data_IF_951120284044
#
_entry.id   IF_951120284044
#
_cell.length_a   1.000
_cell.length_b   1.000
_cell.length_c   1.000
_cell.angle_alpha   90.00
_cell.angle_beta   90.00
_cell.angle_gamma   90.00
#
_symmetry.space_group_name_H-M   'P 1'
#
loop_
_entity.id
_entity.type
_entity.pdbx_description
1 polymer ?
#
# COMPACT_ATOMS: atom_id res chain seq x y z
N UNK A 1 33.63 3.00 -29.07
CA UNK A 1 34.37 2.97 -27.66
C UNK A 1 33.75 4.13 -27.00
N UNK A 2 32.66 3.87 -26.46
CA UNK A 2 31.97 4.69 -24.77
C UNK A 2 31.80 3.76 -23.70
N UNK A 3 32.06 4.55 -23.19
CA UNK A 3 32.01 3.64 -21.62
C UNK A 3 30.90 4.21 -20.96
N UNK A 4 30.40 3.12 -20.71
CA UNK A 4 28.77 3.40 -19.54
C UNK A 4 29.96 3.56 -18.29
N UNK A 5 29.45 4.74 -17.65
CA UNK A 5 30.13 4.99 -16.14
C UNK A 5 28.89 4.04 -14.89
N UNK A 6 28.72 3.36 -14.93
CA UNK A 6 27.97 2.43 -13.68
C UNK A 6 28.17 3.24 -12.17
N UNK A 7 27.43 3.70 -11.59
CA UNK A 7 27.25 4.79 -10.16
C UNK A 7 26.66 3.30 -9.34
N UNK A 8 27.70 2.52 -8.94
CA UNK A 8 26.89 1.65 -7.31
C UNK A 8 26.60 2.43 -6.46
N UNK A 9 25.35 2.59 -5.60
CA UNK A 9 25.53 3.08 -4.23
C UNK A 9 25.67 2.19 -3.62
N UNK A 10 26.66 1.54 -2.89
CA UNK A 10 26.95 0.80 -1.84
C UNK A 10 26.27 1.50 -0.38
N UNK A 11 25.24 0.79 0.47
CA UNK A 11 24.46 0.89 0.95
C UNK A 11 25.67 0.12 2.58
N UNK A 12 26.79 1.02 3.24
CA UNK A 12 27.57 0.14 4.44
C UNK A 12 27.29 0.31 6.01
N UNK A 13 26.29 -0.76 6.09
CA UNK A 13 25.86 -1.08 7.71
C UNK A 13 27.08 -0.82 8.22
N UNK A 14 27.44 -0.13 9.29
CA UNK A 14 28.62 -0.63 10.30
C UNK A 14 27.53 -0.83 11.49
N UNK A 15 28.17 -2.31 11.65
CA UNK A 15 28.43 -2.63 13.30
C UNK A 15 29.12 -2.26 14.08
N UNK A 16 29.35 -1.04 15.03
CA UNK A 16 30.23 -1.21 16.19
C UNK A 16 29.83 -1.84 17.69
N UNK A 17 30.24 -2.46 17.71
CA UNK A 17 30.46 -2.82 19.01
C UNK A 17 32.01 -2.75 19.84
N UNK A 18 31.12 -2.08 20.76
CA UNK A 18 32.44 -1.27 21.95
C UNK A 18 31.91 -1.41 23.10
N UNK A 19 32.44 -2.57 24.31
CA UNK A 19 32.73 -2.55 25.12
C UNK A 19 33.72 -1.40 25.90
N UNK A 20 33.12 -0.34 26.74
CA UNK A 20 34.04 0.30 27.77
C UNK A 20 33.32 0.97 28.54
N UNK A 21 33.86 0.72 29.80
CA UNK A 21 33.54 0.47 31.20
C UNK A 21 34.15 2.28 31.63
N UNK A 22 33.43 3.20 31.80
CA UNK A 22 34.37 4.37 32.77
C UNK A 22 32.67 5.12 32.94
N UNK A 23 33.10 5.20 34.57
CA UNK A 23 32.19 6.13 35.44
C UNK A 23 31.99 7.79 35.59
N UNK A 24 30.76 7.99 35.42
CA UNK A 24 31.03 9.56 35.48
C UNK A 24 30.11 10.53 35.12
N UNK A 25 29.23 10.57 36.42
CA UNK A 25 27.72 11.84 36.08
C UNK A 25 26.83 12.13 35.00
N UNK A 26 26.11 11.97 35.76
CA UNK A 26 24.14 13.11 35.74
C UNK A 26 24.33 13.35 34.61
N UNK A 27 23.72 13.05 33.66
CA UNK A 27 23.19 13.43 32.62
C UNK A 27 21.49 12.96 32.26
N UNK A 28 21.07 12.71 32.74
CA UNK A 28 19.02 11.62 32.31
C UNK A 28 18.90 12.93 31.21
N UNK A 29 19.15 12.31 30.03
CA UNK A 29 17.93 12.93 29.05
C UNK A 29 17.05 11.65 29.60
N UNK A 30 15.42 12.50 29.74
CA UNK A 30 14.75 12.45 30.28
C UNK A 30 13.59 11.73 28.48
N UNK A 31 13.64 10.48 28.50
CA UNK A 31 12.71 10.71 27.04
C UNK A 31 11.57 10.83 28.05
N UNK A 32 10.85 12.09 27.47
CA UNK A 32 9.58 12.26 27.97
C UNK A 32 8.60 11.45 27.57
N UNK A 33 8.20 10.29 28.61
CA UNK A 33 6.90 9.67 28.30
C UNK A 33 6.14 10.30 28.61
N UNK A 34 5.19 10.70 27.16
CA UNK A 34 4.18 11.50 26.97
C UNK A 34 3.05 10.78 27.78
N UNK A 35 2.67 11.19 28.72
CA UNK A 35 1.77 11.47 29.85
C UNK A 35 0.66 11.81 29.44
N UNK A 36 -0.37 11.26 28.78
CA UNK A 36 -1.30 12.15 28.40
C UNK A 36 -1.78 12.58 29.57
N UNK A 37 -2.16 13.95 28.82
CA UNK A 37 -2.88 15.56 30.02
C UNK A 37 -4.26 15.49 29.72
N UNK A 38 -4.33 14.36 31.28
CA UNK A 38 -5.83 14.29 31.43
C UNK A 38 -6.28 15.75 31.89
N UNK A 39 -7.49 16.32 31.04
CA UNK A 39 -8.12 17.57 31.16
C UNK A 39 -7.82 18.12 30.02
N UNK A 40 -6.52 18.31 29.52
CA UNK A 40 -6.32 19.26 28.57
C UNK A 40 -7.30 19.59 27.05
N UNK A 41 -7.71 21.00 27.19
CA UNK A 41 -8.76 21.13 26.05
C UNK A 41 -8.26 22.64 25.66
N UNK A 42 -7.76 22.26 23.83
CA UNK A 42 -7.48 23.59 23.17
C UNK A 42 -6.76 23.03 21.95
N UNK A 43 -6.04 23.47 21.65
CA UNK A 43 -5.05 23.64 20.10
C UNK A 43 -3.64 23.55 21.01
N UNK A 44 -2.92 22.46 21.03
CA UNK A 44 -1.40 22.40 21.16
C UNK A 44 -0.26 22.09 19.80
N UNK A 45 0.36 23.40 19.87
CA UNK A 45 1.14 23.72 18.65
C UNK A 45 2.92 22.85 19.10
N UNK A 46 3.26 22.37 18.09
CA UNK A 46 4.79 21.35 17.56
C UNK A 46 5.45 22.43 16.92
N UNK A 47 6.41 22.69 17.57
CA UNK A 47 7.61 23.67 16.87
C UNK A 47 8.87 22.65 16.64
N UNK A 48 9.51 22.76 15.50
CA UNK A 48 10.79 21.95 15.34
C UNK A 48 11.41 23.32 15.03
N UNK A 49 12.95 23.42 14.96
CA UNK A 49 13.70 24.70 14.48
C UNK A 49 12.91 25.55 14.41
N UNK A 50 12.05 26.18 15.01
CA UNK A 50 11.25 27.83 14.99
C UNK A 50 10.46 27.50 14.03
N UNK A 51 10.04 26.51 13.51
CA UNK A 51 8.91 26.24 12.48
C UNK A 51 7.82 25.68 13.48
N UNK A 52 6.70 25.86 12.77
CA UNK A 52 5.47 25.01 13.54
C UNK A 52 5.14 23.84 12.42
N UNK A 53 5.55 22.74 13.04
CA UNK A 53 5.21 21.59 12.14
C UNK A 53 3.94 20.73 12.29
N UNK A 54 3.49 21.13 13.03
CA UNK A 54 2.04 20.29 13.68
C UNK A 54 1.37 21.09 14.22
N UNK A 55 -0.35 21.32 14.90
CA UNK A 55 -1.03 21.37 15.35
C UNK A 55 -1.91 20.52 15.43
N UNK A 56 -2.53 19.94 16.76
CA UNK A 56 -3.54 19.38 17.59
C UNK A 56 -4.39 19.86 18.27
N UNK A 57 -5.87 19.49 18.01
CA UNK A 57 -7.21 19.90 18.80
C UNK A 57 -7.38 18.47 19.82
N UNK A 58 -7.48 19.04 21.10
CA UNK A 58 -7.74 18.43 22.14
C UNK A 58 -9.36 18.87 22.99
N UNK A 59 -9.60 17.71 23.66
CA UNK A 59 -10.52 18.07 24.55
C UNK A 59 -10.69 17.01 25.73
N UNK A 60 -10.46 17.44 27.23
CA UNK A 60 -10.12 16.91 28.28
C UNK A 60 -9.04 15.49 28.06
N UNK A 61 -8.06 16.13 27.33
CA UNK A 61 -6.70 15.38 27.52
C UNK A 61 -6.90 14.55 25.89
N UNK A 62 -7.99 14.38 25.29
CA UNK A 62 -7.89 12.74 23.68
C UNK A 62 -8.39 14.15 22.69
N UNK A 63 -7.75 13.56 21.55
CA UNK A 63 -7.45 14.38 20.26
C UNK A 63 -8.86 14.23 19.53
N UNK A 64 -9.30 15.31 19.99
CA UNK A 64 -10.85 16.10 19.31
C UNK A 64 -10.95 17.21 18.58
N UNK A 65 -11.31 16.93 17.21
CA UNK A 65 -11.33 17.82 15.79
C UNK A 65 -10.17 17.11 14.75
N UNK A 66 -9.39 18.49 14.77
CA UNK A 66 -8.51 18.30 13.47
C UNK A 66 -6.90 18.65 14.28
N UNK A 67 -6.53 17.79 13.16
CA UNK A 67 -4.73 17.63 13.60
C UNK A 67 -4.30 17.96 11.98
N UNK A 68 -3.36 19.00 12.24
CA UNK A 68 -3.02 19.54 10.62
C UNK A 68 -1.67 19.45 11.38
N UNK A 69 -0.61 19.15 10.11
CA UNK A 69 0.93 19.15 9.91
C UNK A 69 0.83 20.36 8.37
N UNK A 70 2.36 20.76 8.58
CA UNK A 70 2.90 21.62 8.08
C UNK A 70 4.03 21.23 7.02
N UNK A 71 4.29 21.65 5.78
CA UNK A 71 5.17 21.79 5.02
C UNK A 71 6.71 23.01 6.05
N UNK A 72 8.00 22.84 5.18
CA UNK A 72 8.42 23.81 6.40
C UNK A 72 8.22 25.57 6.03
N UNK A 73 7.51 25.44 4.61
CA UNK A 73 7.06 26.95 4.56
C UNK A 73 5.63 27.87 5.23
N UNK A 74 5.16 26.43 6.24
CA UNK A 74 4.13 26.61 6.83
C UNK A 74 2.48 26.60 6.04
N UNK A 75 2.44 25.99 5.03
CA UNK A 75 1.62 25.45 4.26
C UNK A 75 1.06 24.50 4.90
N UNK A 76 -0.26 23.79 4.89
CA UNK A 76 -0.56 22.92 5.31
C UNK A 76 -0.37 21.28 4.52
N UNK A 77 0.13 20.45 5.18
CA UNK A 77 0.36 19.50 4.31
C UNK A 77 -0.92 18.64 4.59
N UNK A 78 -1.29 18.13 5.75
CA UNK A 78 -1.96 17.21 6.13
C UNK A 78 -3.52 18.00 7.08
N UNK A 79 -4.63 17.41 7.27
CA UNK A 79 -5.27 17.90 7.76
C UNK A 79 -6.19 16.75 8.33
N UNK A 80 -6.17 15.97 9.74
CA UNK A 80 -6.72 14.77 9.48
C UNK A 80 -7.77 15.23 10.96
N UNK A 81 -8.75 14.84 10.99
CA UNK A 81 -10.37 15.08 11.71
C UNK A 81 -9.70 13.66 12.71
N UNK A 82 -10.09 13.91 13.88
CA UNK A 82 -9.94 13.02 15.33
C UNK A 82 -11.40 12.89 16.13
N UNK A 83 -11.62 12.10 16.82
CA UNK A 83 -12.88 11.90 17.85
C UNK A 83 -12.48 10.87 18.43
N UNK A 84 -12.43 10.85 19.74
CA UNK A 84 -11.81 10.37 20.64
C UNK A 84 -10.60 9.65 20.73
N UNK A 85 -9.43 9.99 20.50
CA UNK A 85 -8.13 9.84 19.38
C UNK A 85 -7.69 8.92 18.55
N UNK A 86 -9.62 8.68 18.17
CA UNK A 86 -9.38 8.08 16.63
C UNK A 86 -9.49 8.86 15.30
N UNK A 87 -9.12 8.73 13.98
CA UNK A 87 -9.20 9.02 12.83
C UNK A 87 -10.78 8.98 12.91
N UNK A 88 -11.54 10.13 12.33
CA UNK A 88 -13.24 10.28 11.66
C UNK A 88 -13.50 10.98 11.17
N UNK A 89 -13.70 10.60 10.15
CA UNK A 89 -14.16 11.56 8.85
C UNK A 89 -13.12 11.61 7.85
N UNK A 90 -12.96 12.85 7.16
CA UNK A 90 -12.27 12.60 5.94
C UNK A 90 -10.76 13.18 6.45
N UNK A 91 -9.97 12.87 5.93
CA UNK A 91 -8.68 12.97 6.07
C UNK A 91 -8.30 13.76 4.68
N UNK A 92 -7.20 14.94 4.59
CA UNK A 92 -7.18 15.85 3.64
C UNK A 92 -5.71 15.75 3.44
N UNK A 93 -5.05 15.57 2.23
CA UNK A 93 -3.47 16.00 1.95
C UNK A 93 -3.16 16.74 0.83
N UNK A 94 -2.82 17.91 0.88
CA UNK A 94 -1.87 19.13 0.18
C UNK A 94 -0.86 18.70 -0.82
N UNK A 95 -0.50 19.66 -1.99
CA UNK A 95 0.36 19.97 -2.50
C UNK A 95 0.88 20.95 -1.55
N UNK A 96 2.25 21.65 -1.96
CA UNK A 96 3.35 22.63 -1.15
C UNK A 96 2.39 23.77 -2.26
N UNK A 97 1.60 23.74 -2.55
CA UNK A 97 0.78 24.84 -3.58
C UNK A 97 -0.49 24.83 -2.89
N UNK A 98 -0.95 24.48 -2.12
CA UNK A 98 -2.49 24.25 -1.07
C UNK A 98 -3.08 23.89 -1.43
N UNK A 99 -3.13 23.14 -3.06
CA UNK A 99 -4.13 22.21 -3.79
C UNK A 99 -4.56 21.39 -3.12
N UNK A 100 -5.50 20.54 -3.21
CA UNK A 100 -5.93 18.80 -2.88
C UNK A 100 -4.99 18.21 -3.35
N UNK A 101 -4.37 17.11 -2.82
CA UNK A 101 -3.32 16.10 -3.62
C UNK A 101 -4.41 14.43 -3.29
N UNK A 102 -4.90 14.39 -2.15
CA UNK A 102 -5.86 13.25 -1.70
C UNK A 102 -6.34 13.34 -0.18
N UNK A 103 -8.16 12.53 -0.88
CA UNK A 103 -8.77 12.70 0.42
C UNK A 103 -8.94 11.11 0.65
N UNK A 104 -9.07 11.02 1.89
CA UNK A 104 -9.08 9.24 2.36
C UNK A 104 -10.15 9.74 3.79
N UNK A 105 -11.67 8.99 3.64
CA UNK A 105 -12.07 8.81 4.44
C UNK A 105 -11.85 7.86 5.49
N UNK A 106 -12.04 7.85 7.22
CA UNK A 106 -11.53 6.95 8.25
C UNK A 106 -12.85 6.94 9.06
N UNK A 107 -13.31 5.90 9.52
CA UNK A 107 -14.51 5.38 10.33
C UNK A 107 -13.09 4.85 11.14
N UNK A 108 -13.31 5.06 12.66
CA UNK A 108 -12.62 4.97 13.93
C UNK A 108 -10.87 4.16 13.71
N UNK A 109 -10.09 4.96 13.08
CA UNK A 109 -8.65 4.73 12.45
C UNK A 109 -8.60 3.78 11.08
N UNK A 110 -10.07 3.26 10.40
CA UNK A 110 -9.99 2.27 9.54
C UNK A 110 -10.08 3.28 8.24
N UNK A 111 -9.60 3.07 7.31
CA UNK A 111 -10.43 3.68 5.77
C UNK A 111 -11.09 2.49 5.56
N UNK A 112 -12.52 3.56 5.55
CA UNK A 112 -13.71 3.49 4.65
C UNK A 112 -14.29 3.91 3.59
N UNK A 113 -14.53 3.39 3.05
CA UNK A 113 -15.46 4.45 1.77
C UNK A 113 -14.36 4.71 0.39
N UNK A 114 -14.50 5.82 -0.60
CA UNK A 114 -13.95 6.29 -1.84
C UNK A 114 -13.02 7.14 -1.18
N UNK A 115 -11.51 6.58 -1.43
CA UNK A 115 -10.35 7.49 -1.32
C UNK A 115 -10.48 8.29 -2.44
N UNK A 116 -9.94 9.21 -2.69
CA UNK A 116 -10.16 9.97 -4.23
C UNK A 116 -8.38 10.97 -3.99
N UNK A 117 -7.76 10.84 -5.08
CA UNK A 117 -6.24 11.50 -5.38
C UNK A 117 -6.63 12.36 -6.47
N UNK A 118 -6.10 13.55 -6.52
CA UNK A 118 -6.37 14.86 -7.78
C UNK A 118 -4.64 15.29 -8.00
N UNK A 119 -4.71 15.53 -9.60
CA UNK A 119 -3.71 15.65 -10.19
C UNK A 119 -3.76 17.66 -9.55
N UNK A 120 -2.53 18.56 -9.85
CA UNK A 120 -2.37 19.83 -9.27
C UNK A 120 -3.50 20.98 -10.00
N UNK A 121 -3.91 19.96 -10.79
CA UNK A 121 -4.82 20.93 -11.83
C UNK A 121 -6.54 20.84 -10.43
N UNK A 122 -6.27 20.19 -9.44
CA UNK A 122 -7.69 20.14 -9.15
C UNK A 122 -8.40 18.70 -9.70
N UNK A 123 -8.22 18.10 -10.85
CA UNK A 123 -9.22 17.06 -11.91
C UNK A 123 -8.77 15.48 -11.07
N UNK A 124 -10.12 15.29 -10.40
CA UNK A 124 -9.68 14.02 -9.99
C UNK A 124 -8.86 12.81 -11.27
N UNK A 125 -7.47 12.14 -10.42
CA UNK A 125 -6.47 11.46 -10.72
C UNK A 125 -6.89 10.42 -10.59
N UNK A 126 -7.61 9.76 -9.62
CA UNK A 126 -7.99 8.07 -9.14
C UNK A 126 -8.86 8.48 -8.11
N UNK A 127 -10.01 7.29 -7.87
CA UNK A 127 -10.44 6.59 -7.17
C UNK A 127 -10.21 5.46 -6.93
N UNK A 128 -10.34 4.84 -5.41
CA UNK A 128 -10.08 3.69 -4.55
C UNK A 128 -10.96 3.50 -3.70
N UNK A 129 -12.10 2.14 -3.74
CA UNK A 129 -13.05 2.04 -2.97
C UNK A 129 -12.28 1.22 -1.82
N UNK A 130 -12.70 1.11 -0.48
CA UNK A 130 -12.48 0.68 0.73
C UNK A 130 -13.00 0.17 1.75
N UNK A 131 -13.70 -0.91 2.05
CA UNK A 131 -14.20 -1.97 3.20
C UNK A 131 -13.39 -2.15 4.66
N UNK A 132 -13.72 -1.57 5.25
CA UNK A 132 -12.92 -1.50 6.38
C UNK A 132 -11.41 -1.75 6.90
N UNK A 133 -10.57 -1.07 5.73
CA UNK A 133 -9.23 -1.18 5.42
C UNK A 133 -9.02 -2.23 4.48
N UNK A 134 -9.43 -2.71 3.74
CA UNK A 134 -9.36 -4.01 2.99
C UNK A 134 -10.49 -3.27 1.53
N UNK A 135 -9.09 -2.95 0.17
CA UNK A 135 -9.16 -2.37 -1.08
C UNK A 135 -10.41 -3.22 -1.60
N UNK A 136 -11.78 -2.54 -2.65
CA UNK A 136 -12.58 -3.21 -3.54
C UNK A 136 -10.98 -3.18 -4.76
N UNK A 137 -11.29 -4.50 -5.77
CA UNK A 137 -10.54 -4.54 -6.40
C UNK A 137 -10.34 -3.83 -7.86
N UNK A 138 -11.65 -2.73 -7.75
CA UNK A 138 -12.07 -1.53 -8.78
C UNK A 138 -11.19 -0.56 -8.51
N UNK A 139 -10.56 -0.26 -10.11
CA UNK A 139 -9.89 1.12 -9.60
C UNK A 139 -10.51 1.74 -10.88
N UNK A 140 -10.61 3.34 -10.55
CA UNK A 140 -10.81 4.42 -11.44
C UNK A 140 -9.72 5.19 -11.59
N UNK A 141 -9.30 5.51 -13.05
CA UNK A 141 -7.70 6.51 -13.04
C UNK A 141 -8.57 7.40 -14.78
N UNK A 142 -7.40 8.04 -14.27
CA UNK A 142 -7.86 9.41 -15.18
C UNK A 142 -6.11 10.06 -15.91
N UNK A 143 -6.44 10.51 -17.19
CA UNK A 143 -5.23 11.40 -17.37
C UNK A 143 -5.43 12.61 -17.20
N UNK A 144 -4.42 13.50 -17.01
CA UNK A 144 -4.55 14.75 -16.23
C UNK A 144 -5.77 15.90 -17.29
N UNK A 145 -5.91 15.73 -18.50
CA UNK A 145 -6.83 16.05 -19.38
C UNK A 145 -8.17 15.42 -18.93
N UNK A 146 -8.39 14.57 -18.16
CA UNK A 146 -9.73 14.07 -17.55
C UNK A 146 -9.88 12.67 -17.94
N UNK A 147 -9.39 12.25 -19.24
CA UNK A 147 -9.65 11.35 -19.77
C UNK A 147 -9.87 9.76 -19.57
N UNK A 148 -10.64 8.96 -18.85
CA UNK A 148 -10.76 7.50 -18.23
C UNK A 148 -9.42 6.86 -18.48
N UNK A 149 -8.74 6.24 -18.02
CA UNK A 149 -7.77 4.92 -18.40
C UNK A 149 -8.54 3.85 -18.66
N UNK A 150 -8.35 3.20 -19.67
CA UNK A 150 -8.81 1.76 -19.89
C UNK A 150 -7.86 0.84 -20.42
N UNK A 151 -6.72 1.53 -21.04
CA UNK A 151 -5.78 0.88 -21.91
C UNK A 151 -4.80 -0.18 -20.83
N UNK A 152 -5.26 -1.02 -20.02
CA UNK A 152 -4.53 -1.96 -18.58
C UNK A 152 -4.00 -2.76 -20.07
N UNK A 153 -2.95 -3.21 -19.33
CA UNK A 153 -2.56 -4.60 -19.53
C UNK A 153 -3.58 -5.49 -19.16
N UNK A 154 -3.75 -7.17 -19.83
CA UNK A 154 -4.54 -7.92 -19.38
C UNK A 154 -3.66 -9.20 -18.87
N UNK A 155 -4.19 -10.07 -17.90
CA UNK A 155 -3.33 -11.26 -17.54
C UNK A 155 -3.99 -12.29 -17.86
N UNK A 156 -1.98 -12.99 -18.42
CA UNK A 156 -2.44 -13.93 -19.62
C UNK A 156 -2.08 -14.76 -18.63
N UNK A 157 -1.76 -16.72 -18.82
CA UNK A 157 -1.14 -17.71 -18.57
C UNK A 157 -0.99 -18.32 -20.05
N UNK A 158 0.11 -19.21 -19.55
CA UNK A 158 0.77 -20.16 -20.60
C UNK A 158 0.41 -21.40 -19.81
N UNK A 159 0.70 -22.80 -20.36
CA UNK A 159 0.75 -23.68 -19.56
C UNK A 159 1.95 -24.89 -19.97
N UNK A 160 2.42 -25.76 -19.39
CA UNK A 160 3.20 -26.98 -19.36
C UNK A 160 2.33 -27.88 -18.59
N UNK A 161 1.99 -29.12 -19.51
CA UNK A 161 1.15 -30.23 -19.17
C UNK A 161 2.54 -31.41 -18.93
N UNK A 162 2.64 -31.45 -17.72
CA UNK A 162 3.46 -32.48 -17.41
C UNK A 162 2.39 -34.00 -16.21
N UNK A 163 1.24 -33.98 -16.71
CA UNK A 163 0.33 -34.34 -15.64
C UNK A 163 1.03 -35.82 -16.19
N UNK A 164 0.60 -36.39 -17.33
CA UNK A 164 0.77 -38.13 -17.07
C UNK A 164 2.65 -38.14 -16.89
N UNK A 165 3.26 -37.93 -17.39
CA UNK A 165 4.60 -38.17 -17.17
C UNK A 165 5.21 -38.01 -15.68
N UNK A 166 4.66 -36.82 -15.19
CA UNK A 166 5.46 -36.64 -13.71
C UNK A 166 4.16 -36.05 -12.44
N UNK A 167 2.81 -35.97 -12.94
CA UNK A 167 2.03 -35.56 -11.92
C UNK A 167 1.83 -34.10 -11.64
N UNK A 168 2.56 -33.11 -12.94
CA UNK A 168 2.45 -32.10 -12.35
C UNK A 168 2.05 -31.37 -13.70
N UNK A 169 1.27 -29.91 -13.21
CA UNK A 169 0.49 -29.20 -14.59
C UNK A 169 1.53 -27.78 -13.88
N UNK A 170 2.12 -27.25 -15.36
CA UNK A 170 2.80 -26.02 -14.80
C UNK A 170 1.85 -24.87 -15.08
N UNK A 171 1.94 -23.60 -14.64
CA UNK A 171 1.26 -22.44 -14.90
C UNK A 171 2.60 -21.53 -14.90
N UNK A 172 2.29 -20.76 -15.98
CA UNK A 172 3.25 -19.49 -15.99
C UNK A 172 2.02 -18.29 -16.71
N UNK A 173 2.07 -17.34 -15.53
CA UNK A 173 0.90 -16.04 -15.02
C UNK A 173 1.75 -14.88 -15.85
N UNK A 174 1.48 -13.98 -16.69
CA UNK A 174 2.13 -13.00 -16.84
C UNK A 174 1.31 -11.74 -17.96
N UNK A 175 1.76 -10.35 -17.10
CA UNK A 175 1.02 -9.38 -18.00
C UNK A 175 1.22 -9.80 -19.32
N UNK A 176 0.23 -9.10 -20.18
CA UNK A 176 -0.04 -9.30 -21.65
C UNK A 176 1.27 -7.95 -22.19
N UNK A 177 1.59 -7.67 -21.86
CA UNK A 177 2.61 -6.19 -22.49
C UNK A 177 4.15 -6.77 -21.45
N UNK A 178 3.91 -7.59 -20.66
CA UNK A 178 5.03 -8.21 -20.04
C UNK A 178 5.55 -7.72 -18.65
N UNK A 179 5.02 -6.60 -18.42
CA UNK A 179 4.70 -5.52 -17.01
C UNK A 179 5.78 -6.07 -16.24
N UNK A 180 6.92 -5.29 -15.64
CA UNK A 180 8.03 -6.01 -14.16
C UNK A 180 7.35 -5.60 -13.15
N UNK A 181 6.02 -4.45 -12.78
CA UNK A 181 5.38 -4.32 -11.86
C UNK A 181 4.94 -4.45 -11.17
N UNK A 182 4.11 -6.18 -11.26
CA UNK A 182 2.93 -6.79 -10.98
C UNK A 182 3.63 -7.67 -9.87
N UNK A 183 2.34 -8.50 -8.81
CA UNK A 183 2.55 -9.56 -8.08
C UNK A 183 1.71 -10.34 -8.22
N UNK A 184 1.67 -11.92 -8.40
CA UNK A 184 1.10 -12.61 -8.74
C UNK A 184 0.50 -13.57 -7.01
N UNK A 185 -0.24 -13.61 -6.64
CA UNK A 185 -0.70 -14.80 -5.49
C UNK A 185 -1.49 -15.81 -6.41
N UNK A 186 -1.35 -17.06 -5.53
CA UNK A 186 -2.66 -18.42 -5.23
C UNK A 186 -3.21 -17.62 -4.20
N UNK A 187 -4.78 -17.96 -4.96
CA UNK A 187 -6.35 -17.76 -3.66
C UNK A 187 -7.62 -16.70 -4.68
N UNK A 188 -8.08 -16.46 -3.93
CA UNK A 188 -9.59 -15.42 -4.22
C UNK A 188 -9.36 -14.26 -3.54
N UNK A 189 -10.46 -13.80 -3.81
CA UNK A 189 -11.10 -12.57 -2.93
C UNK A 189 -11.87 -13.02 -1.35
N UNK A 190 -11.92 -12.30 -0.21
CA UNK A 190 -12.82 -12.66 0.64
C UNK A 190 -13.73 -11.82 0.82
N UNK A 191 -14.84 -12.38 0.49
CA UNK A 191 -16.29 -11.76 0.27
C UNK A 191 -16.10 -10.15 -0.71
N UNK A 192 -15.50 -10.97 -1.78
CA UNK A 192 -15.49 -9.31 -2.74
C UNK A 192 -14.11 -7.91 -2.47
N UNK A 193 -13.37 -8.35 -1.22
CA UNK A 193 -12.51 -7.59 -0.96
C UNK A 193 -10.94 -8.42 -0.95
N UNK A 194 -9.90 -7.60 -1.86
CA UNK A 194 -8.75 -7.89 -1.72
C UNK A 194 -8.05 -8.11 -0.20
N UNK A 195 -7.79 -9.22 0.18
CA UNK A 195 -6.97 -9.62 1.21
C UNK A 195 -5.81 -10.13 1.12
N UNK A 196 -4.68 -9.39 0.99
CA UNK A 196 -3.52 -9.87 0.71
C UNK A 196 -2.81 -10.35 1.80
N UNK A 197 -2.68 -11.06 2.81
CA UNK A 197 -2.42 -12.02 4.17
C UNK A 197 -3.59 -12.66 3.98
N UNK A 198 -4.54 -13.30 3.24
CA UNK A 198 -5.06 -14.50 2.92
C UNK A 198 -4.23 -15.06 1.71
N UNK A 199 -3.75 -14.16 0.62
CA UNK A 199 -3.50 -14.88 -0.67
C UNK A 199 -2.03 -15.72 -0.44
N UNK A 200 -1.46 -16.85 -1.06
CA UNK A 200 -0.56 -17.25 -1.07
C UNK A 200 0.69 -16.31 -2.05
N UNK A 201 1.56 -15.51 -1.91
CA UNK A 201 2.84 -15.16 -2.96
C UNK A 201 3.18 -16.16 -4.10
N UNK A 202 3.48 -15.77 -5.28
CA UNK A 202 3.82 -17.13 -6.02
C UNK A 202 5.09 -16.75 -6.34
N UNK A 203 5.85 -18.09 -6.62
CA UNK A 203 7.59 -17.84 -7.05
C UNK A 203 7.36 -16.91 -8.18
N UNK A 204 8.24 -15.90 -8.50
CA UNK A 204 8.32 -15.01 -9.90
C UNK A 204 9.37 -14.73 -10.31
N UNK A 205 9.64 -14.36 -11.84
CA UNK A 205 10.86 -13.53 -12.19
C UNK A 205 10.34 -12.17 -12.00
N UNK A 206 11.15 -11.16 -13.00
CA UNK A 206 10.56 -9.73 -12.88
C UNK A 206 8.64 -9.99 -13.63
N UNK A 207 8.99 -10.65 -14.85
CA UNK A 207 7.33 -10.74 -15.79
C UNK A 207 6.70 -11.50 -15.49
N UNK A 208 6.93 -13.16 -14.73
CA UNK A 208 6.41 -13.96 -14.93
C UNK A 208 6.14 -14.79 -13.92
N UNK A 209 5.29 -14.91 -13.04
CA UNK A 209 4.70 -15.86 -11.60
C UNK A 209 4.26 -16.96 -12.62
N UNK A 210 4.93 -18.36 -11.27
CA UNK A 210 4.91 -19.70 -11.78
C UNK A 210 4.06 -20.36 -10.36
N UNK A 211 3.42 -21.34 -11.32
CA UNK A 211 2.79 -22.36 -9.92
C UNK A 211 2.71 -23.14 -10.49
N UNK A 212 2.87 -24.07 -10.20
CA UNK A 212 3.47 -25.84 -9.68
C UNK A 212 2.02 -26.21 -8.89
N UNK A 213 1.11 -26.83 -9.94
CA UNK A 213 0.06 -27.71 -9.12
C UNK A 213 0.92 -29.30 -9.38
N UNK A 214 0.32 -29.99 -8.59
CA UNK A 214 0.63 -31.16 -8.35
C UNK A 214 -0.66 -32.38 -7.94
N UNK A 215 -0.67 -33.76 -8.74
CA UNK A 215 -1.67 -34.56 -8.36
C UNK A 215 -1.16 -35.07 -7.04
N UNK A 216 -2.56 -34.68 -6.15
CA UNK A 216 -2.85 -34.80 -4.64
C UNK A 216 -4.03 -35.74 -4.78
N UNK A 217 -3.61 -36.71 -4.41
CA UNK A 217 -5.35 -37.81 -4.61
C UNK A 217 -6.08 -37.79 -3.10
N UNK A 218 -7.42 -37.06 -3.44
CA UNK A 218 -8.22 -36.66 -2.59
C UNK A 218 -8.60 -35.40 -2.56
N UNK A 219 -8.12 -34.77 -3.53
CA UNK A 219 -7.86 -32.90 -3.77
C UNK A 219 -9.67 -33.41 -4.88
N UNK A 220 -10.10 -32.11 -5.12
CA UNK A 220 -11.32 -31.98 -5.98
C UNK A 220 -11.16 -30.50 -5.87
N UNK A 221 -10.66 -30.17 -7.44
CA UNK A 221 -10.91 -28.28 -8.39
C UNK A 221 -11.17 -28.76 -9.47
N UNK A 222 -12.26 -27.64 -9.51
CA UNK A 222 -12.70 -27.61 -11.44
C UNK A 222 -11.42 -26.26 -11.99
N UNK A 223 -11.51 -25.31 -10.98
CA UNK A 223 -10.18 -24.07 -11.16
C UNK A 223 -9.18 -24.07 -10.05
N UNK A 224 -8.41 -23.32 -10.66
CA UNK A 224 -7.16 -22.44 -9.75
C UNK A 224 -7.68 -21.07 -9.87
N UNK A 225 -7.23 -20.16 -8.71
CA UNK A 225 -7.72 -18.72 -8.97
C UNK A 225 -6.12 -17.96 -7.89
N UNK A 226 -6.13 -17.26 -9.41
CA UNK A 226 -4.43 -16.20 -9.45
C UNK A 226 -4.97 -14.78 -9.28
N UNK A 227 -4.44 -13.70 -8.29
CA UNK A 227 -4.71 -12.69 -8.38
C UNK A 227 -3.41 -12.19 -9.09
N UNK A 228 -3.31 -10.96 -9.89
CA UNK A 228 -2.48 -10.58 -10.26
C UNK A 228 -2.57 -8.88 -9.57
N UNK A 229 -1.28 -8.26 -9.08
CA UNK A 229 -1.47 -7.07 -8.75
C UNK A 229 -0.45 -6.27 -8.91
N UNK A 230 -0.94 -5.63 -10.03
CA UNK A 230 -0.33 -4.95 -11.56
C UNK A 230 -0.47 -3.57 -10.58
N UNK A 231 1.00 -2.89 -10.70
CA UNK A 231 0.92 -1.67 -10.34
C UNK A 231 0.88 -0.71 -11.90
N UNK A 232 -0.03 0.57 -11.73
CA UNK A 232 0.06 0.87 -12.72
C UNK A 232 0.87 1.88 -12.97
N UNK A 233 1.16 2.80 -14.18
CA UNK A 233 1.97 4.23 -14.40
C UNK A 233 1.48 4.80 -13.25
N UNK A 234 0.45 5.38 -12.95
CA UNK A 234 -0.32 6.59 -11.89
C UNK A 234 -0.07 6.02 -10.50
N UNK A 235 0.62 4.87 -10.07
CA UNK A 235 0.79 5.10 -8.85
C UNK A 235 -0.06 3.60 -7.55
N UNK A 236 -1.13 3.32 -8.20
CA UNK A 236 -2.25 2.84 -7.88
C UNK A 236 -2.15 1.48 -8.28
N UNK A 237 -2.45 0.25 -7.43
CA UNK A 237 -2.57 -1.24 -7.80
C UNK A 237 -4.18 -1.29 -8.23
N UNK A 238 -3.96 -2.06 -9.66
CA UNK A 238 -4.87 -2.48 -10.34
C UNK A 238 -4.93 -4.42 -9.58
N UNK A 239 -5.49 -4.96 -9.09
CA UNK A 239 -6.03 -5.89 -8.93
C UNK A 239 -6.76 -6.95 -10.21
N UNK A 240 -6.23 -8.01 -10.63
CA UNK A 240 -6.95 -8.78 -11.67
C UNK A 240 -7.05 -9.67 -10.43
N UNK A 241 -8.66 -11.00 -11.58
CA UNK A 241 -8.64 -12.25 -10.64
C UNK A 241 -8.72 -12.78 -12.03
N UNK A 242 -7.85 -13.69 -11.65
CA UNK A 242 -7.77 -14.56 -13.00
C UNK A 242 -8.18 -16.56 -12.79
N UNK A 243 -9.51 -16.73 -13.22
CA UNK A 243 -9.92 -18.67 -12.53
C UNK A 243 -9.51 -18.76 -13.92
N UNK A 244 -8.35 -19.98 -13.52
CA UNK A 244 -7.98 -20.75 -14.69
C UNK A 244 -8.35 -22.36 -14.75
N UNK A 245 -9.25 -23.06 -15.32
CA UNK A 245 -9.74 -24.23 -15.41
C UNK A 245 -8.88 -25.16 -15.27
N UNK A 246 -9.30 -26.53 -14.56
CA UNK A 246 -7.81 -27.42 -14.33
C UNK A 246 -8.72 -28.46 -15.59
N UNK A 247 -7.98 -29.15 -15.94
CA UNK A 247 -7.77 -30.28 -16.95
C UNK A 247 -8.29 -31.54 -16.08
N UNK A 248 -7.66 -31.38 -14.73
CA UNK A 248 -7.56 -32.45 -14.27
C UNK A 248 -7.68 -32.11 -12.51
N UNK A 249 -8.88 -32.70 -12.24
CA UNK A 249 -9.82 -32.05 -10.70
C UNK A 249 -8.92 -32.60 -9.59
N UNK A 250 -7.58 -33.75 -9.93
CA UNK A 250 -6.67 -33.77 -8.39
C UNK A 250 -5.43 -32.83 -8.12
N UNK A 251 -5.73 -31.80 -9.11
CA UNK A 251 -4.59 -30.56 -9.13
C UNK A 251 -4.89 -30.06 -8.08
N UNK A 252 -3.64 -30.06 -7.11
CA UNK A 252 -3.68 -28.88 -5.86
C UNK A 252 -2.12 -28.43 -5.82
#
# INVERSE_FOLDING_TARGET
MKQILSVTITFMMLLAASCGSGTGDSGRGRKAGHQPDTGFTGIRNYIRDDVKVKEVEYKNGVREGITRTFYKGGVIEQEIPYSGDKKNGEARWYYPDSKLFRVTPYVNDTISGTQIQYYKSGRVKAKLDYIDGKRLPGLEENMINGTRVTDYPEVTYRVNDLYDERGVYKLFIEMSDLAENVKYYRGDYVNGLVDLDSLTLLLQTATTGYLDLKKSPGHSADSVVVIAAYLTRFGNRLYYRLAIPLPYKDLN
#
